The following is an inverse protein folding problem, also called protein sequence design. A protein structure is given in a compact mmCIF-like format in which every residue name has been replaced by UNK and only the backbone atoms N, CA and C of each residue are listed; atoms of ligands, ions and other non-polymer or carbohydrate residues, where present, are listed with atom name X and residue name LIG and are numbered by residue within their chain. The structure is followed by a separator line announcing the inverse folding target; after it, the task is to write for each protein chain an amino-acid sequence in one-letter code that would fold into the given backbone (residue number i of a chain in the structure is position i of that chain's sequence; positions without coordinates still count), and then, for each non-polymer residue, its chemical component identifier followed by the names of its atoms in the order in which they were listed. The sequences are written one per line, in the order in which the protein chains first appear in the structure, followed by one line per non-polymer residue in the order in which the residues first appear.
data_IF_617144078458
#
_entry.id   IF_617144078458
#
_cell.length_a   1.000
_cell.length_b   1.000
_cell.length_c   1.000
_cell.angle_alpha   90.00
_cell.angle_beta   90.00
_cell.angle_gamma   90.00
#
_symmetry.space_group_name_H-M   'P 1'
#
loop_
_entity.id
_entity.type
_entity.pdbx_description
1 polymer ?
#
# COMPACT_ATOMS: atom_id res chain seq x y z
N UNK A 1 5.39 3.16 16.93
CA UNK A 1 6.48 2.30 16.02
C UNK A 1 5.94 2.10 14.82
N UNK A 2 6.33 2.44 14.25
CA UNK A 2 5.86 2.69 12.68
C UNK A 2 6.43 1.39 11.95
N UNK A 3 7.05 0.69 12.73
CA UNK A 3 7.59 -1.05 12.05
C UNK A 3 7.30 -2.41 12.62
N UNK A 4 5.99 -1.84 14.02
CA UNK A 4 5.97 -2.66 14.48
C UNK A 4 5.17 -4.44 14.14
N UNK A 5 4.51 -3.91 12.59
CA UNK A 5 3.54 -4.60 11.92
C UNK A 5 4.10 -4.79 10.69
N UNK A 6 5.40 -4.32 10.24
CA UNK A 6 5.97 -4.83 9.52
C UNK A 6 7.19 -6.13 8.77
N UNK A 7 6.99 -6.54 7.64
CA UNK A 7 7.54 -7.95 7.52
C UNK A 7 9.09 -7.44 7.07
N UNK A 8 9.14 -6.23 7.09
CA UNK A 8 10.98 -5.96 6.78
C UNK A 8 10.78 -4.73 7.26
N UNK A 9 11.43 -4.72 8.69
CA UNK A 9 11.67 -3.11 9.54
C UNK A 9 12.40 -2.41 8.81
N UNK A 10 12.34 -1.51 8.87
CA UNK A 10 13.44 -0.58 8.28
C UNK A 10 13.89 0.72 9.78
N UNK A 11 13.89 0.21 10.50
CA UNK A 11 14.11 0.62 12.28
C UNK A 11 15.57 1.08 11.85
N UNK A 12 16.05 2.18 12.02
CA UNK A 12 17.59 2.89 12.30
C UNK A 12 18.45 2.68 10.70
N UNK A 13 19.64 3.23 10.46
CA UNK A 13 20.06 3.19 9.29
C UNK A 13 19.92 2.14 8.46
N UNK A 14 21.06 1.43 8.86
CA UNK A 14 21.44 0.18 8.21
C UNK A 14 19.96 -0.85 8.07
N UNK A 15 18.98 -1.00 8.77
CA UNK A 15 17.78 -1.62 7.72
C UNK A 15 16.81 -0.80 7.56
N UNK A 16 16.70 0.49 7.35
CA UNK A 16 16.17 1.47 6.01
C UNK A 16 17.00 1.03 4.61
N UNK A 17 18.49 0.89 4.75
CA UNK A 17 19.42 0.80 3.85
C UNK A 17 19.17 -0.70 2.86
N UNK A 18 18.73 -1.69 3.79
CA UNK A 18 18.59 -2.76 3.59
C UNK A 18 17.04 -2.99 3.02
N UNK A 19 16.12 -2.19 3.55
CA UNK A 19 14.89 -1.89 2.99
C UNK A 19 14.59 -1.43 1.55
N UNK A 20 15.34 -0.12 0.90
CA UNK A 20 15.56 0.58 0.36
C UNK A 20 16.54 -0.66 -1.05
N UNK A 21 17.52 -1.17 -0.77
CA UNK A 21 18.12 -2.02 -1.35
C UNK A 21 17.25 -3.41 -1.88
N UNK A 22 16.58 -3.84 -0.87
CA UNK A 22 15.76 -4.61 -1.53
C UNK A 22 14.37 -4.58 -2.26
N UNK A 23 13.90 -3.18 -1.84
CA UNK A 23 13.36 -2.63 -3.02
C UNK A 23 13.75 -2.34 -4.60
N UNK A 24 15.27 -1.79 -4.99
CA UNK A 24 15.57 -1.94 -6.15
C UNK A 24 16.31 -2.77 -6.51
N UNK A 25 16.46 -4.01 -5.81
CA UNK A 25 16.38 -5.15 -6.45
C UNK A 25 14.69 -6.09 -6.99
N UNK A 26 14.43 -5.81 -6.21
CA UNK A 26 13.09 -5.71 -6.69
C UNK A 26 12.38 -5.48 -7.65
N UNK A 27 12.94 -4.15 -8.06
CA UNK A 27 13.06 -3.49 -9.49
C UNK A 27 13.62 -4.06 -10.52
N UNK A 28 14.81 -4.42 -10.14
CA UNK A 28 15.80 -4.68 -11.61
C UNK A 28 15.65 -6.01 -11.37
N UNK A 29 14.81 -6.82 -10.96
CA UNK A 29 14.09 -8.38 -11.42
C UNK A 29 12.53 -8.12 -11.60
N UNK A 30 12.31 -7.31 -11.76
CA UNK A 30 10.78 -7.12 -12.13
C UNK A 30 9.81 -7.36 -11.63
N UNK A 31 10.05 -7.63 -10.16
CA UNK A 31 9.05 -8.49 -9.24
C UNK A 31 8.60 -7.37 -8.29
N UNK A 32 8.87 -6.12 -8.64
CA UNK A 32 8.02 -5.38 -7.61
C UNK A 32 8.47 -3.90 -7.79
N UNK A 33 7.21 -2.42 -7.76
CA UNK A 33 7.80 -1.47 -8.31
C UNK A 33 7.91 -0.58 -7.47
N UNK A 34 8.54 0.13 -6.46
CA UNK A 34 8.66 1.14 -5.59
C UNK A 34 8.69 2.35 -5.84
N UNK A 35 7.60 3.15 -5.11
CA UNK A 35 7.70 4.38 -5.55
C UNK A 35 7.75 5.24 -4.16
N UNK A 36 8.75 6.30 -4.12
CA UNK A 36 9.33 7.22 -3.15
C UNK A 36 7.66 8.41 -3.42
N UNK A 37 7.33 8.65 -2.06
CA UNK A 37 6.16 9.78 -1.68
C UNK A 37 6.94 11.15 -1.44
N UNK A 38 6.90 12.08 -2.10
CA UNK A 38 6.97 13.39 -2.08
C UNK A 38 5.67 13.98 -1.52
N UNK A 39 5.81 14.78 -0.85
CA UNK A 39 4.43 15.73 -0.82
C UNK A 39 4.87 17.17 -0.92
N UNK A 40 4.15 17.55 -2.12
CA UNK A 40 4.85 18.77 -2.83
C UNK A 40 4.15 20.37 -2.05
N UNK A 41 3.08 19.87 -0.65
CA UNK A 41 2.82 20.71 0.07
C UNK A 41 3.90 21.50 0.87
N UNK A 42 4.72 20.57 1.25
CA UNK A 42 5.83 20.72 2.38
C UNK A 42 7.40 20.56 1.92
N UNK A 43 7.67 20.06 0.63
CA UNK A 43 8.37 20.03 -0.05
C UNK A 43 9.46 19.17 0.61
N UNK A 44 8.99 18.03 1.08
CA UNK A 44 9.59 17.00 1.96
C UNK A 44 9.11 15.44 1.07
N UNK A 45 10.58 14.58 1.03
CA UNK A 45 10.02 13.17 1.10
C UNK A 45 9.33 12.22 2.09
N UNK A 46 8.18 11.84 2.31
CA UNK A 46 7.40 11.49 3.21
C UNK A 46 7.02 9.98 3.49
N UNK A 47 7.64 9.28 2.64
CA UNK A 47 7.41 7.86 2.68
C UNK A 47 7.78 6.91 1.58
N UNK A 48 7.27 5.89 1.45
CA UNK A 48 7.50 4.88 0.39
C UNK A 48 5.99 4.29 0.36
N UNK A 49 5.64 3.58 -1.17
CA UNK A 49 4.90 2.38 -1.06
C UNK A 49 5.46 1.51 -2.64
N UNK A 50 4.81 0.57 -2.72
CA UNK A 50 5.19 -0.35 -4.15
C UNK A 50 4.10 -1.18 -4.70
N UNK A 51 3.96 -1.23 -5.53
CA UNK A 51 3.79 -2.60 -6.22
C UNK A 51 4.12 -3.47 -6.36
N UNK A 52 3.90 -4.81 -5.83
CA UNK A 52 4.17 -6.44 -6.67
C UNK A 52 3.29 -7.26 -6.16
N UNK A 53 4.03 -8.70 -6.54
CA UNK A 53 2.90 -9.85 -6.69
C UNK A 53 2.71 -8.98 -8.32
N UNK A 54 3.22 -9.26 -9.28
CA UNK A 54 2.13 -8.69 -10.27
C UNK A 54 1.74 -10.38 -11.06
N UNK A 55 0.49 -10.47 -11.70
CA UNK A 55 0.02 -11.80 -11.70
C UNK A 55 -0.45 -11.24 -13.17
N UNK A 56 0.43 -11.29 -14.55
CA UNK A 56 0.14 -10.53 -15.40
C UNK A 56 -1.24 -11.08 -16.37
N UNK A 57 -0.81 -12.62 -16.13
CA UNK A 57 -2.04 -13.64 -16.80
C UNK A 57 -3.16 -13.37 -16.29
N UNK A 58 -3.66 -13.26 -14.80
CA UNK A 58 -4.88 -13.05 -14.18
C UNK A 58 -5.00 -11.06 -13.77
N UNK A 59 -4.00 -10.22 -14.46
CA UNK A 59 -4.44 -8.77 -14.30
C UNK A 59 -4.49 -8.00 -13.00
N UNK A 60 -3.60 -8.60 -11.85
CA UNK A 60 -3.72 -8.39 -10.21
C UNK A 60 -2.56 -8.09 -9.92
N UNK A 61 -2.51 -7.24 -8.77
CA UNK A 61 -1.17 -6.97 -8.07
C UNK A 61 -1.85 -6.49 -6.47
N UNK A 62 -0.38 -6.09 -5.80
CA UNK A 62 -1.17 -6.02 -4.81
C UNK A 62 -0.14 -4.83 -4.44
N UNK A 63 -0.79 -4.10 -3.65
CA UNK A 63 -0.07 -2.54 -3.56
C UNK A 63 0.03 -2.69 -2.03
N UNK A 64 1.52 -2.54 -1.43
CA UNK A 64 1.99 -2.34 0.06
C UNK A 64 3.03 -2.01 0.38
N UNK A 65 4.03 -2.41 1.08
CA UNK A 65 5.06 -1.65 2.17
C UNK A 65 4.98 -0.59 2.11
N UNK A 66 3.88 0.19 2.27
CA UNK A 66 3.56 1.35 2.27
C UNK A 66 3.43 2.05 3.97
N UNK A 67 4.82 3.15 4.49
CA UNK A 67 4.77 4.11 5.21
C UNK A 67 4.84 5.52 5.01
N UNK A 68 5.09 6.04 6.02
CA UNK A 68 4.58 7.39 5.72
C UNK A 68 5.22 7.83 7.35
N UNK A 69 6.48 8.78 7.32
CA UNK A 69 7.23 9.78 8.62
C UNK A 69 5.59 10.05 9.44
N UNK A 70 6.24 10.21 10.61
CA UNK A 70 5.30 10.73 11.54
C UNK A 70 4.62 12.31 11.00
N UNK A 71 5.06 12.94 10.93
CA UNK A 71 4.38 14.25 10.32
C UNK A 71 3.97 14.13 9.15
N UNK A 72 3.60 12.88 8.75
CA UNK A 72 2.99 12.79 7.44
C UNK A 72 1.77 11.98 7.50
N UNK A 73 1.49 11.62 8.55
CA UNK A 73 0.33 10.88 8.53
C UNK A 73 -1.23 11.63 9.46
N UNK A 74 -2.19 11.35 9.00
CA UNK A 74 -3.48 11.88 9.59
C UNK A 74 -3.54 13.09 8.18
N UNK A 75 -2.58 13.49 7.30
CA UNK A 75 -2.66 14.63 6.45
C UNK A 75 -3.24 14.57 5.28
N UNK A 76 -3.81 13.51 5.07
CA UNK A 76 -4.51 12.98 3.41
C UNK A 76 -3.43 12.81 2.26
N UNK A 77 -2.26 13.07 2.84
CA UNK A 77 -1.26 12.33 1.86
C UNK A 77 -1.52 10.71 1.27
N UNK A 78 -1.75 9.86 2.02
CA UNK A 78 -2.09 8.53 1.69
C UNK A 78 -3.47 8.80 0.58
N UNK A 79 -4.53 9.04 1.10
CA UNK A 79 -5.38 8.89 0.40
C UNK A 79 -4.92 9.73 -1.22
N UNK A 80 -4.36 10.65 -0.93
CA UNK A 80 -3.57 11.17 -2.39
C UNK A 80 -2.52 10.09 -3.14
N UNK A 81 -2.16 9.60 -2.32
CA UNK A 81 -0.89 8.62 -3.17
C UNK A 81 -1.76 7.31 -3.52
N UNK A 82 -2.50 6.99 -3.02
CA UNK A 82 -3.61 5.88 -3.59
C UNK A 82 -4.65 6.28 -4.24
N UNK A 83 -4.83 7.15 -4.42
CA UNK A 83 -6.06 7.41 -5.60
C UNK A 83 -5.04 7.58 -7.13
N UNK A 84 -3.70 7.87 -6.96
CA UNK A 84 -2.87 8.46 -8.13
C UNK A 84 -2.69 6.81 -8.62
N UNK A 85 -2.14 5.70 -8.05
CA UNK A 85 -1.32 4.40 -7.83
C UNK A 85 -2.49 3.50 -8.50
N UNK A 86 -3.89 3.74 -8.01
CA UNK A 86 -5.17 2.75 -8.36
C UNK A 86 -5.67 3.35 -9.58
N UNK A 87 -5.71 4.80 -10.15
CA UNK A 87 -5.98 5.52 -11.12
C UNK A 87 -5.34 4.74 -12.39
N UNK A 88 -3.40 4.78 -11.75
CA UNK A 88 -2.80 4.14 -12.95
C UNK A 88 -3.27 2.58 -13.46
N UNK A 89 -3.09 1.76 -11.96
CA UNK A 89 -3.65 0.71 -11.70
C UNK A 89 -4.53 0.14 -12.66
N UNK A 90 -5.59 0.83 -12.85
CA UNK A 90 -6.85 0.56 -13.29
C UNK A 90 -7.05 1.14 -14.28
N UNK A 91 -6.44 2.16 -14.95
CA UNK A 91 -6.39 3.11 -15.84
C UNK A 91 -5.78 3.00 -16.76
N UNK A 92 -4.62 3.15 -16.54
CA UNK A 92 -3.16 2.99 -17.54
C UNK A 92 -2.74 1.33 -17.63
N UNK A 93 -2.91 0.83 -16.83
CA UNK A 93 -2.40 -0.71 -16.58
C UNK A 93 -3.65 -1.47 -16.65
N UNK A 94 -4.38 -1.15 -16.85
CA UNK A 94 -5.80 -1.86 -16.96
C UNK A 94 -6.07 -3.45 -15.97
N UNK A 95 -5.65 -3.47 -15.07
CA UNK A 95 -5.44 -4.57 -14.40
C UNK A 95 -6.95 -4.35 -13.45
N UNK A 96 -7.45 -5.64 -13.21
CA UNK A 96 -8.71 -6.13 -12.42
C UNK A 96 -8.93 -6.14 -11.47
N UNK A 97 -8.00 -6.15 -10.55
CA UNK A 97 -8.12 -6.22 -9.38
C UNK A 97 -6.31 -5.69 -8.46
N UNK A 98 -6.72 -4.92 -7.60
CA UNK A 98 -5.41 -4.25 -6.60
C UNK A 98 -5.69 -5.02 -5.08
N UNK A 99 -5.01 -5.77 -4.59
CA UNK A 99 -5.15 -6.34 -3.24
C UNK A 99 -4.49 -5.64 -2.36
N UNK A 100 -4.83 -5.43 -1.48
CA UNK A 100 -4.45 -5.31 -0.05
C UNK A 100 -4.12 -6.15 0.94
N UNK A 101 -2.75 -6.28 1.73
CA UNK A 101 -2.90 -7.25 2.91
C UNK A 101 -2.09 -6.19 4.02
N UNK A 102 -2.43 -6.48 5.25
CA UNK A 102 -2.11 -6.32 6.60
C UNK A 102 -1.90 -7.37 7.99
N UNK A 103 -1.14 -6.88 9.08
CA UNK A 103 -1.67 -8.01 10.09
C UNK A 103 -2.82 -7.75 10.35
N UNK A 104 -3.65 -8.63 11.25
CA UNK A 104 -5.14 -8.95 11.48
C UNK A 104 -5.11 -7.94 12.68
N UNK A 105 -3.92 -7.70 13.30
CA UNK A 105 -4.14 -6.88 14.78
C UNK A 105 -3.93 -4.89 14.69
N UNK A 106 -3.13 -4.76 13.10
CA UNK A 106 -2.89 -3.84 12.49
C UNK A 106 -4.43 -2.85 12.56
N UNK A 107 -4.85 -2.44 13.27
CA UNK A 107 -6.43 -1.78 13.22
C UNK A 107 -6.15 -0.33 12.24
N UNK A 108 -4.88 0.54 12.11
CA UNK A 108 -4.42 2.02 11.88
C UNK A 108 -4.49 1.31 10.43
N UNK A 109 -3.53 0.16 9.68
CA UNK A 109 -3.61 0.00 8.05
C UNK A 109 -5.14 -0.15 7.80
N UNK A 110 -5.79 -1.40 8.63
CA UNK A 110 -7.26 -1.57 8.34
C UNK A 110 -7.78 -0.56 7.83
N UNK A 111 -8.13 0.45 8.96
CA UNK A 111 -8.90 1.43 8.55
C UNK A 111 -8.62 2.43 7.56
N UNK A 112 -7.70 2.47 6.92
CA UNK A 112 -6.51 3.42 5.80
C UNK A 112 -7.32 2.81 5.04
N UNK A 113 -7.06 1.65 4.38
CA UNK A 113 -7.08 0.81 2.98
C UNK A 113 -9.28 0.68 3.08
N UNK A 114 -10.23 0.63 4.23
CA UNK A 114 -11.15 0.74 4.24
C UNK A 114 -11.47 2.28 3.95
N UNK A 115 -11.10 3.48 4.13
CA UNK A 115 -11.26 4.19 3.58
C UNK A 115 -10.77 4.55 2.50
N UNK A 116 -10.43 4.15 1.82
CA UNK A 116 -9.76 4.22 0.57
C UNK A 116 -10.79 3.66 -0.51
N UNK A 117 -11.92 2.95 0.31
CA UNK A 117 -12.82 2.14 -0.75
C UNK A 117 -12.29 0.67 -0.86
N UNK A 118 -11.47 -0.19 -0.03
CA UNK A 118 -11.23 -1.52 -0.15
C UNK A 118 -12.03 -1.91 0.67
N UNK A 119 -12.78 -3.22 0.09
CA UNK A 119 -12.96 -4.15 0.72
C UNK A 119 -12.65 -5.40 1.42
N UNK A 120 -13.16 -6.02 2.55
CA UNK A 120 -12.50 -6.98 3.53
C UNK A 120 -12.85 -8.34 2.87
N UNK A 121 -11.65 -9.31 2.16
CA UNK A 121 -12.18 -10.69 1.96
C UNK A 121 -11.68 -11.93 2.88
N UNK A 122 -11.57 -11.99 3.61
CA UNK A 122 -10.91 -12.28 4.62
C UNK A 122 -9.62 -12.73 5.76
N UNK A 123 -9.57 -13.55 6.38
CA UNK A 123 -8.48 -13.86 6.83
C UNK A 123 -7.45 -15.22 6.45
N UNK A 124 -6.28 -14.56 5.88
CA UNK A 124 -5.32 -15.95 6.02
C UNK A 124 -4.65 -16.25 7.40
N UNK A 125 -5.15 -17.14 8.19
CA UNK A 125 -4.56 -17.43 9.05
C UNK A 125 -2.82 -18.13 9.02
N UNK A 126 -1.90 -17.52 9.71
CA UNK A 126 -0.73 -18.03 9.85
C UNK A 126 0.15 -18.06 8.68
N UNK A 127 0.07 -17.19 7.65
CA UNK A 127 0.25 -17.36 6.23
C UNK A 127 1.69 -16.78 6.50
N UNK A 128 2.38 -16.14 6.72
CA UNK A 128 3.72 -15.36 6.65
C UNK A 128 4.73 -15.63 8.34
N UNK A 129 5.18 -15.40 8.18
CA UNK A 129 6.52 -15.44 9.25
C UNK A 129 6.95 -13.61 9.22
N UNK A 130 6.65 -13.46 10.67
CA UNK A 130 7.10 -11.97 10.59
C UNK A 130 8.05 -11.65 11.77
N UNK A 131 8.96 -10.61 12.58
CA UNK A 131 10.06 -10.59 13.50
C UNK A 131 9.23 -11.06 14.86
N UNK A 132 8.06 -11.29 15.03
CA UNK A 132 7.17 -11.55 16.56
C UNK A 132 6.79 -12.62 15.97
N UNK A 133 7.06 -13.79 15.36
CA UNK A 133 6.44 -15.12 15.16
C UNK A 133 5.23 -15.21 13.86
N UNK A 134 4.62 -15.94 13.78
CA UNK A 134 3.40 -16.07 12.77
C UNK A 134 2.37 -15.16 12.59
N UNK A 135 2.47 -14.97 11.65
CA UNK A 135 1.15 -13.73 11.17
C UNK A 135 0.03 -13.75 10.63
N UNK A 136 -1.26 -13.99 10.96
CA UNK A 136 -2.12 -13.86 10.26
C UNK A 136 -2.55 -12.61 9.66
N UNK A 137 -3.18 -12.65 8.37
CA UNK A 137 -3.11 -11.23 7.29
C UNK A 137 -4.47 -11.44 6.88
N UNK A 138 -4.79 -10.14 6.94
CA UNK A 138 -6.10 -9.42 6.22
C UNK A 138 -6.34 -9.15 5.36
N UNK A 139 -7.05 -9.93 4.20
CA UNK A 139 -7.29 -9.08 2.61
C UNK A 139 -7.77 -8.70 2.34
N UNK A 140 -7.74 -7.30 1.75
CA UNK A 140 -8.72 -6.44 1.12
C UNK A 140 -8.44 -6.41 -0.07
N UNK A 141 -9.42 -5.69 -0.88
CA UNK A 141 -9.60 -5.82 -2.19
C UNK A 141 -10.43 -4.38 -2.95
N UNK A 142 -9.95 -3.60 -3.94
CA UNK A 142 -10.38 -3.16 -4.88
C UNK A 142 -10.58 -3.55 -6.08
N UNK A 143 -11.68 -4.06 -7.16
CA UNK A 143 -12.13 -4.12 -8.58
C UNK A 143 -12.39 -3.40 -9.32
N UNK A 144 -11.61 -3.52 -10.66
CA UNK A 144 -11.60 -2.33 -11.83
C UNK A 144 -13.12 -1.96 -11.84
N UNK A 145 -13.96 -2.62 -11.81
CA UNK A 145 -15.43 -2.20 -11.96
C UNK A 145 -16.04 -1.12 -10.42
N UNK A 146 -15.36 -1.86 -9.73
CA UNK A 146 -15.75 -0.78 -8.38
C UNK A 146 -15.27 -0.06 -8.32
N UNK A 147 -13.64 0.59 -8.87
CA UNK A 147 -13.32 1.73 -9.43
C UNK A 147 -13.99 2.90 -9.92
N UNK A 148 -14.17 2.18 -11.43
CA UNK A 148 -15.07 3.23 -12.12
C UNK A 148 -16.47 3.71 -12.10
N UNK A 149 -17.34 2.38 -10.91
CA UNK A 149 -18.55 2.53 -10.54
C UNK A 149 -18.94 3.63 -9.37
N UNK A 150 -17.80 3.83 -8.73
CA UNK A 150 -17.80 4.11 -6.82
C UNK A 150 -16.92 4.80 -6.35
N UNK A 151 -15.83 4.28 -6.43
CA UNK A 151 -14.46 4.32 -5.55
C UNK A 151 -13.54 5.64 -5.99
N UNK A 152 -13.83 5.85 -7.59
CA UNK A 152 -12.94 6.49 -7.71
C UNK A 152 -13.50 7.91 -7.14
N UNK A 153 -14.59 8.12 -7.54
CA UNK A 153 -15.58 9.49 -7.28
C UNK A 153 -15.73 9.88 -5.24
N UNK A 154 -15.83 8.86 -4.80
CA UNK A 154 -15.84 8.63 -3.24
C UNK A 154 -14.36 9.25 -2.96
N UNK A 155 -13.51 8.42 -3.14
CA UNK A 155 -11.72 9.13 -2.97
C UNK A 155 -11.66 10.57 -3.50
N UNK A 156 -11.95 10.88 -4.97
CA UNK A 156 -11.59 12.55 -5.23
C UNK A 156 -12.64 13.20 -4.11
N UNK A 157 -13.72 13.19 -4.13
CA UNK A 157 -14.32 13.76 -3.02
C UNK A 157 -13.36 13.91 -1.70
N UNK A 158 -13.29 12.79 -1.07
CA UNK A 158 -12.49 12.78 0.06
C UNK A 158 -11.43 13.23 0.44
N UNK A 159 -10.31 13.54 -1.09
CA UNK A 159 -9.52 14.28 -0.95
C UNK A 159 -9.88 15.87 -1.00
N UNK A 160 -11.10 16.27 -2.08
CA UNK A 160 -11.21 18.15 -1.81
C UNK A 160 -11.36 17.88 -0.95
N UNK A 161 -12.16 17.42 -0.18
CA UNK A 161 -12.68 17.53 1.18
C UNK A 161 -11.93 18.13 2.97
N UNK A 162 -10.88 17.45 2.39
CA UNK A 162 -9.53 17.53 3.21
C UNK A 162 -8.79 18.14 3.42
#
# INVERSE_FOLDING_TARGET
NLWKYSLTPADGLENLKNYVNLALEGRRNKTSYPFIVYDKRTNQYAGCTRFYDFQQQHQTTQLGYTWYGENFQGTGLNKNCKFLLLQFAFEELGLERVEFRADANNNQSIAAMKSIGCKEEGILRLNCSSPVGRRNSIVLSILKIEWFQDVKQKLLKKIIEN
#
